data_IF_489671023162
#
_entry.id   IF_489671023162
#
_cell.length_a   1.000
_cell.length_b   1.000
_cell.length_c   1.000
_cell.angle_alpha   90.00
_cell.angle_beta   90.00
_cell.angle_gamma   90.00
#
_symmetry.space_group_name_H-M   'P 1'
#
loop_
_entity.id
_entity.type
_entity.pdbx_description
1 polymer ?
#
# COMPACT_ATOMS: atom_id res chain seq x y z
N UNK A 1 -5.64 -4.36 -11.14
CA UNK A 1 -4.70 -3.18 -10.42
C UNK A 1 -4.43 -2.57 -12.15
N UNK A 2 -5.33 -0.87 -11.51
CA UNK A 2 -5.23 -0.16 -12.03
C UNK A 2 -4.86 1.34 -12.10
N UNK A 3 -3.73 1.96 -12.88
CA UNK A 3 -3.59 2.70 -12.68
C UNK A 3 -4.59 3.87 -12.90
N UNK A 4 -4.25 5.08 -11.78
CA UNK A 4 -5.36 6.38 -12.09
C UNK A 4 -3.84 7.48 -12.50
N UNK A 5 -4.41 8.34 -12.84
CA UNK A 5 -3.76 9.84 -13.41
C UNK A 5 -2.45 10.10 -12.92
N UNK A 6 -1.60 9.95 -13.62
CA UNK A 6 -0.04 10.57 -13.68
C UNK A 6 0.15 11.99 -13.38
N UNK A 7 0.84 12.31 -12.26
CA UNK A 7 1.02 13.29 -12.14
C UNK A 7 2.58 13.91 -12.15
N UNK A 8 3.16 14.92 -12.73
CA UNK A 8 4.56 15.26 -12.39
C UNK A 8 4.79 16.27 -11.57
N UNK A 9 5.36 16.17 -10.75
CA UNK A 9 5.92 16.81 -9.76
C UNK A 9 7.34 17.59 -9.63
N UNK A 10 7.58 18.77 -10.22
CA UNK A 10 8.69 19.77 -10.27
C UNK A 10 9.39 19.77 -9.25
N UNK A 11 8.27 20.40 -8.19
CA UNK A 11 9.78 20.38 -7.07
C UNK A 11 10.40 19.24 -6.19
N UNK A 12 9.85 17.81 -6.64
CA UNK A 12 10.45 16.62 -6.12
C UNK A 12 10.90 15.66 -7.51
N UNK A 13 11.10 16.18 -8.69
CA UNK A 13 11.82 15.61 -9.71
C UNK A 13 11.07 14.17 -9.74
N UNK A 14 10.07 13.77 -9.48
CA UNK A 14 9.44 12.93 -9.61
C UNK A 14 7.80 12.56 -9.60
N UNK A 15 7.42 11.67 -10.56
CA UNK A 15 5.92 11.42 -10.90
C UNK A 15 5.01 10.43 -10.18
N UNK A 16 3.94 10.79 -9.41
CA UNK A 16 3.23 10.28 -8.92
C UNK A 16 1.69 9.99 -9.35
N UNK A 17 1.34 8.68 -8.65
CA UNK A 17 0.17 8.49 -9.42
C UNK A 17 -0.37 7.22 -7.88
N UNK A 18 -2.00 7.04 -8.15
CA UNK A 18 -2.86 6.41 -7.32
C UNK A 18 -2.84 4.89 -8.33
N UNK A 19 -2.35 3.71 -7.63
CA UNK A 19 -2.22 3.00 -8.00
C UNK A 19 -4.10 1.96 -7.67
N UNK A 20 -5.35 1.92 -7.98
CA UNK A 20 -6.37 1.19 -7.48
C UNK A 20 -6.18 -0.32 -7.54
N UNK A 21 -6.34 -0.98 -6.37
CA UNK A 21 -6.49 -2.25 -6.18
C UNK A 21 -7.74 -2.72 -5.76
N UNK A 22 -8.26 -3.11 -6.96
CA UNK A 22 -9.84 -3.50 -6.36
C UNK A 22 -9.54 -5.14 -6.46
N UNK A 23 -10.32 -6.22 -5.58
CA UNK A 23 -10.56 -7.42 -5.65
C UNK A 23 -12.03 -6.94 -4.67
N UNK A 24 -12.87 -8.83 -5.44
CA UNK A 24 -14.05 -8.85 -4.89
C UNK A 24 -14.63 -8.15 -3.79
N UNK A 25 -13.77 -8.28 -2.88
CA UNK A 25 -14.39 -7.61 -1.38
C UNK A 25 -13.99 -5.95 -0.76
N UNK A 26 -12.60 -5.74 -1.55
CA UNK A 26 -12.36 -4.82 -1.35
C UNK A 26 -11.68 -3.80 -2.32
N UNK A 27 -11.10 -2.30 -2.33
CA UNK A 27 -10.53 -1.64 -2.98
C UNK A 27 -9.50 -0.64 -2.59
N UNK A 28 -8.59 -1.08 -2.56
CA UNK A 28 -7.33 -0.03 -2.02
C UNK A 28 -6.82 0.98 -2.96
N UNK A 29 -6.61 1.95 -2.47
CA UNK A 29 -5.64 2.74 -2.88
C UNK A 29 -4.05 2.67 -2.53
N UNK A 30 -3.33 2.74 -3.33
CA UNK A 30 -2.13 2.80 -3.16
C UNK A 30 -1.22 3.89 -3.71
N UNK A 31 -0.40 5.18 -2.87
CA UNK A 31 -0.12 5.93 -3.39
C UNK A 31 1.46 5.64 -3.93
N UNK A 32 2.04 5.59 -4.97
CA UNK A 32 2.77 5.19 -6.14
C UNK A 32 3.94 6.47 -6.36
N UNK A 33 5.16 6.54 -6.18
CA UNK A 33 6.21 7.43 -6.21
C UNK A 33 7.09 6.87 -7.17
N UNK A 34 7.26 7.82 -8.25
CA UNK A 34 9.12 7.61 -9.29
C UNK A 34 9.85 8.54 -9.49
N UNK A 35 10.68 8.55 -8.61
CA UNK A 35 11.52 9.67 -8.94
C UNK A 35 12.30 9.37 -10.14
N UNK A 36 12.33 10.42 -11.35
CA UNK A 36 13.16 10.32 -12.06
C UNK A 36 12.57 11.49 -13.20
N UNK A 37 13.76 12.26 -14.34
CA UNK A 37 13.38 13.33 -14.89
C UNK A 37 12.16 13.39 -16.00
N UNK A 38 11.98 14.29 -16.15
CA UNK A 38 10.75 14.55 -16.92
C UNK A 38 10.55 13.62 -18.54
N UNK A 39 11.70 13.54 -19.12
CA UNK A 39 11.93 12.92 -20.63
C UNK A 39 11.98 11.36 -20.44
N UNK A 40 11.59 10.94 -19.16
CA UNK A 40 11.71 9.43 -18.95
C UNK A 40 10.16 8.79 -19.45
N UNK A 41 10.75 8.09 -20.56
CA UNK A 41 9.23 7.50 -21.72
C UNK A 41 8.21 6.85 -20.02
N UNK A 42 6.99 7.05 -21.06
CA UNK A 42 5.97 6.41 -20.26
C UNK A 42 5.61 5.26 -20.11
N UNK A 43 6.40 4.46 -20.57
CA UNK A 43 6.22 2.90 -20.55
C UNK A 43 7.07 2.70 -19.15
N UNK A 44 8.25 3.28 -18.98
CA UNK A 44 9.15 3.08 -17.75
C UNK A 44 8.27 3.95 -16.54
N UNK A 45 8.35 4.73 -16.69
CA UNK A 45 7.75 5.86 -15.40
C UNK A 45 5.98 4.50 -15.42
N UNK A 46 5.30 4.20 -15.86
CA UNK A 46 4.24 3.39 -15.49
C UNK A 46 4.44 1.66 -14.90
N UNK A 47 5.57 1.18 -15.45
CA UNK A 47 6.39 0.03 -15.07
C UNK A 47 6.75 0.61 -13.97
N UNK A 48 7.32 1.22 -13.32
CA UNK A 48 8.29 1.60 -12.15
C UNK A 48 7.18 2.15 -11.23
N UNK A 49 6.30 2.73 -11.51
CA UNK A 49 4.88 3.16 -10.52
C UNK A 49 4.37 1.95 -10.23
N UNK A 50 3.99 0.66 -10.92
CA UNK A 50 3.10 -0.46 -10.61
C UNK A 50 4.34 -1.29 -9.92
N UNK A 51 5.55 -1.11 -10.33
CA UNK A 51 6.58 -1.86 -9.26
C UNK A 51 6.72 -1.63 -7.93
N UNK A 52 6.80 -0.23 -7.55
CA UNK A 52 6.00 0.19 -6.53
C UNK A 52 5.08 0.01 -5.63
N UNK A 53 3.86 0.15 -6.39
CA UNK A 53 2.62 -0.11 -5.81
C UNK A 53 2.61 -1.59 -5.22
N UNK A 54 3.27 -2.71 -6.05
CA UNK A 54 3.69 -4.07 -5.79
C UNK A 54 4.23 -4.06 -4.61
N UNK A 55 5.76 -3.44 -4.19
CA UNK A 55 6.44 -3.64 -3.43
C UNK A 55 5.01 -2.91 -2.13
N UNK A 56 4.77 -1.87 -2.48
CA UNK A 56 4.23 -1.40 -0.87
C UNK A 56 2.38 -2.45 -0.44
N UNK A 57 1.93 -3.02 -1.15
CA UNK A 57 0.73 -3.98 -1.27
C UNK A 57 1.70 -4.97 0.02
N UNK A 58 2.79 -5.74 -0.76
CA UNK A 58 3.47 -6.97 0.09
C UNK A 58 4.25 -6.64 1.70
N UNK A 59 4.42 -4.76 1.71
CA UNK A 59 4.77 -4.30 2.88
C UNK A 59 3.83 -4.62 3.79
N UNK A 60 2.60 -3.79 3.14
CA UNK A 60 0.98 -3.51 4.19
C UNK A 60 0.40 -5.15 4.35
N UNK A 61 0.77 -6.21 3.21
CA UNK A 61 0.09 -6.96 3.88
C UNK A 61 0.76 -7.86 5.04
N UNK A 62 1.78 -7.71 4.88
CA UNK A 62 2.74 -8.13 6.23
C UNK A 62 2.93 -7.04 7.42
N UNK A 63 2.48 -6.20 7.09
CA UNK A 63 2.34 -5.28 8.41
C UNK A 63 0.43 -5.66 8.72
N UNK A 64 -0.28 -5.64 8.22
CA UNK A 64 -1.52 -6.42 8.54
C UNK A 64 -1.56 -7.75 9.36
N UNK A 65 -0.70 -8.70 8.49
CA UNK A 65 -0.64 -10.25 8.85
C UNK A 65 0.23 -10.10 10.50
N UNK A 66 1.06 -9.36 10.56
CA UNK A 66 1.67 -9.24 12.30
C UNK A 66 0.35 -8.34 13.08
N UNK A 67 -0.15 -7.66 12.40
CA UNK A 67 -1.34 -7.28 13.79
C UNK A 67 -2.56 -8.22 13.95
N UNK A 68 -2.03 -9.18 13.39
CA UNK A 68 -3.15 -10.03 14.10
C UNK A 68 -2.93 -11.33 14.58
N UNK A 69 -1.35 -11.82 14.55
CA UNK A 69 -0.53 -12.57 15.62
C UNK A 69 -0.12 -11.27 17.10
N UNK A 70 -0.82 -10.32 16.85
CA UNK A 70 -0.56 -9.57 18.54
C UNK A 70 -2.25 -9.49 19.18
N UNK A 71 -3.11 -9.72 18.81
CA UNK A 71 -4.43 -9.86 18.67
C UNK A 71 -4.89 -10.91 19.39
N UNK A 72 -4.30 -11.44 19.89
CA UNK A 72 -4.60 -13.12 20.37
C UNK A 72 -3.74 -13.31 21.84
N UNK A 73 -4.03 -12.09 22.78
CA UNK A 73 -3.27 -12.85 24.13
C UNK A 73 -3.74 -11.63 25.26
N UNK A 74 -5.65 -11.42 24.63
CA UNK A 74 -6.28 -11.15 26.32
C UNK A 74 -7.12 -12.16 26.66
N UNK A 75 -5.80 -13.39 27.45
CA UNK A 75 -6.74 -14.37 28.30
C UNK A 75 -7.46 -13.53 29.81
N UNK A 76 -8.59 -13.69 29.05
CA UNK A 76 -10.13 -13.20 29.99
C UNK A 76 -9.54 -14.21 31.06
N UNK A 77 -9.33 -13.60 32.54
CA UNK A 77 -8.78 -14.32 33.41
C UNK A 77 -10.25 -15.20 34.20
N UNK A 78 -9.77 -15.88 34.83
CA UNK A 78 -10.74 -16.89 35.54
C UNK A 78 -11.79 -16.10 36.62
N UNK A 79 -12.98 -15.27 36.57
CA UNK A 79 -13.62 -14.88 37.62
C UNK A 79 -13.48 -15.76 38.66
N UNK A 80 -12.78 -15.65 39.82
CA UNK A 80 -13.11 -15.82 40.94
C UNK A 80 -14.43 -15.30 41.72
N UNK A 81 -15.33 -15.48 42.29
CA UNK A 81 -16.25 -15.80 43.25
C UNK A 81 -15.93 -14.94 44.35
N UNK A 82 -16.93 -13.84 44.91
CA UNK A 82 -17.56 -14.16 46.16
C UNK A 82 -19.33 -14.54 46.21
N UNK A 83 -19.63 -15.59 46.91
CA UNK A 83 -20.74 -15.40 47.94
C UNK A 83 -20.62 -16.39 48.91
#
# INVERSE_FOLDING_TARGET
MQLGEITYNPSQGAFEALATHSTDTRCDRIACQFTAPLNTPLLVTIRALLKDARRQRKSTDIVMSRRKAACSSFAAVPVGSPM
#
